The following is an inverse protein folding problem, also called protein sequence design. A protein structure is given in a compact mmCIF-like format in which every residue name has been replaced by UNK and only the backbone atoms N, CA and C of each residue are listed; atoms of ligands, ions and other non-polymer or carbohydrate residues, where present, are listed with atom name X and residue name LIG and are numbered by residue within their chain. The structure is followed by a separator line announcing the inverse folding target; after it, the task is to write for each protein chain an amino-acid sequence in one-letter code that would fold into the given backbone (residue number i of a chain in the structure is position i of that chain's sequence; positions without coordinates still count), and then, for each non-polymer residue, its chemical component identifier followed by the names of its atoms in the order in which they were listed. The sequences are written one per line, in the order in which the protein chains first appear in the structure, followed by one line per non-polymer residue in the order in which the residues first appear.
data_IF_919439106449
#
_entry.id   IF_919439106449
#
_cell.length_a   1.000
_cell.length_b   1.000
_cell.length_c   1.000
_cell.angle_alpha   90.00
_cell.angle_beta   90.00
_cell.angle_gamma   90.00
#
_symmetry.space_group_name_H-M   'P 1'
#
loop_
_entity.id
_entity.type
_entity.pdbx_description
1 polymer ?
#
# COMPACT_ATOMS: atom_id res chain seq x y z
N UNK A 1 -6.17 -29.19 8.57
CA UNK A 1 -6.00 -27.71 8.96
C UNK A 1 -6.75 -26.77 8.19
N UNK A 2 -7.74 -26.32 9.16
CA UNK A 2 -8.43 -25.52 9.02
C UNK A 2 -8.53 -24.25 9.47
N UNK A 3 -8.66 -23.31 9.32
CA UNK A 3 -8.88 -21.89 10.10
C UNK A 3 -7.65 -20.58 10.32
N UNK A 4 -7.59 -20.13 9.54
CA UNK A 4 -6.68 -18.96 8.90
C UNK A 4 -7.35 -18.27 7.81
N UNK A 5 -8.32 -18.49 7.15
CA UNK A 5 -8.77 -17.73 5.76
C UNK A 5 -9.72 -16.81 6.24
N UNK A 6 -10.71 -17.13 7.39
CA UNK A 6 -11.37 -16.35 7.63
C UNK A 6 -11.50 -15.02 8.79
N UNK A 7 -10.75 -14.55 9.05
CA UNK A 7 -10.34 -13.69 10.07
C UNK A 7 -9.48 -12.53 8.93
N UNK A 8 -8.66 -13.03 7.62
CA UNK A 8 -7.92 -11.98 7.08
C UNK A 8 -8.94 -11.88 5.86
N UNK A 9 -10.13 -12.96 5.25
CA UNK A 9 -10.94 -11.97 4.40
C UNK A 9 -11.88 -11.13 5.07
N UNK A 10 -11.78 -10.87 6.44
CA UNK A 10 -12.74 -10.21 7.27
C UNK A 10 -12.20 -8.89 6.91
N UNK A 11 -10.61 -8.56 7.42
CA UNK A 11 -10.26 -7.26 8.02
C UNK A 11 -9.94 -6.78 6.18
N UNK A 12 -9.63 -8.00 5.29
CA UNK A 12 -9.44 -6.87 3.21
C UNK A 12 -10.65 -6.57 3.35
N UNK A 13 -12.07 -7.53 3.45
CA UNK A 13 -13.38 -7.08 2.94
C UNK A 13 -13.49 -5.29 3.87
N UNK A 14 -13.34 -5.47 5.12
CA UNK A 14 -13.16 -4.37 5.85
C UNK A 14 -12.58 -2.85 5.54
N UNK A 15 -11.56 -3.00 5.03
CA UNK A 15 -10.27 -2.41 4.41
C UNK A 15 -11.03 -1.91 2.81
N UNK A 16 -11.93 -3.13 2.24
CA UNK A 16 -12.29 -2.35 0.58
C UNK A 16 -14.04 -1.70 0.93
N UNK A 17 -14.34 -1.99 2.29
CA UNK A 17 -15.77 -1.51 2.42
C UNK A 17 -15.53 0.27 2.81
N UNK A 18 -13.90 0.12 3.87
CA UNK A 18 -13.87 1.36 4.32
C UNK A 18 -13.04 2.22 3.70
N UNK A 19 -12.62 1.65 2.45
CA UNK A 19 -11.76 2.53 1.32
C UNK A 19 -12.66 2.97 0.07
N UNK A 20 -14.09 2.46 -0.15
CA UNK A 20 -14.58 2.41 -1.10
C UNK A 20 -14.01 1.58 -2.69
N UNK A 21 -13.12 0.45 -2.35
CA UNK A 21 -12.21 0.39 -3.32
C UNK A 21 -13.18 -0.40 -4.43
N UNK A 22 -12.69 -0.59 -5.46
CA UNK A 22 -13.25 -1.40 -6.40
C UNK A 22 -12.98 -2.60 -6.01
N UNK A 23 -14.38 -3.52 -6.83
CA UNK A 23 -14.16 -5.25 -6.06
C UNK A 23 -12.95 -5.73 -6.37
N UNK A 24 -12.44 -5.81 -7.78
CA UNK A 24 -11.53 -6.15 -8.81
C UNK A 24 -10.25 -5.16 -7.87
N UNK A 25 -10.50 -4.42 -6.79
CA UNK A 25 -9.23 -3.73 -6.67
C UNK A 25 -8.24 -4.88 -6.02
N UNK A 26 -8.21 -6.18 -5.51
CA UNK A 26 -7.32 -6.96 -4.80
C UNK A 26 -7.11 -8.08 -5.86
N UNK A 27 -7.80 -8.15 -7.13
CA UNK A 27 -7.29 -8.74 -7.71
C UNK A 27 -5.82 -8.38 -8.58
N UNK A 28 -6.08 -6.79 -8.96
CA UNK A 28 -4.45 -6.03 -9.08
C UNK A 28 -3.32 -6.02 -7.98
N UNK A 29 -4.18 -5.54 -7.02
CA UNK A 29 -3.05 -5.35 -5.83
C UNK A 29 -3.24 -5.97 -4.65
N UNK A 30 -2.73 -7.46 -4.36
CA UNK A 30 -3.10 -8.67 -3.51
C UNK A 30 -2.89 -8.29 -2.45
N UNK A 31 -1.52 -7.27 -2.33
CA UNK A 31 -0.34 -7.46 -1.26
C UNK A 31 -0.99 -6.07 -0.61
N UNK A 32 -0.66 -6.28 0.52
CA UNK A 32 -0.79 -5.11 1.71
C UNK A 32 0.89 -4.96 2.15
N UNK A 33 1.28 -4.03 1.90
CA UNK A 33 2.84 -3.86 2.36
C UNK A 33 2.68 -2.77 3.27
N UNK A 34 3.60 -2.69 4.30
CA UNK A 34 4.01 -1.00 5.47
C UNK A 34 5.51 -1.38 5.00
N UNK A 35 5.71 0.11 4.95
CA UNK A 35 7.43 0.91 4.96
C UNK A 35 7.55 1.69 5.80
N UNK A 36 8.66 1.88 6.61
CA UNK A 36 8.75 2.76 7.65
C UNK A 36 10.17 2.82 7.31
N UNK A 37 10.61 4.54 7.61
CA UNK A 37 12.17 4.35 7.63
C UNK A 37 12.16 5.67 8.55
N UNK A 38 13.35 6.37 8.95
CA UNK A 38 13.62 7.48 10.41
C UNK A 38 13.02 8.47 9.31
N UNK A 39 12.31 9.67 10.03
CA UNK A 39 12.59 10.84 8.62
C UNK A 39 13.75 11.44 8.58
N UNK A 40 14.72 11.20 9.33
CA UNK A 40 16.37 11.88 9.26
C UNK A 40 17.06 11.03 8.24
N UNK A 41 16.20 9.74 7.27
CA UNK A 41 17.06 8.30 6.67
C UNK A 41 16.87 9.44 5.33
N UNK A 42 18.05 10.30 4.98
CA UNK A 42 18.35 10.96 3.69
C UNK A 42 18.72 10.22 2.21
N UNK A 43 17.99 9.08 2.06
CA UNK A 43 18.01 8.14 1.63
C UNK A 43 17.23 7.35 0.58
N UNK A 44 16.85 8.03 -0.58
CA UNK A 44 16.00 7.58 -1.81
C UNK A 44 16.27 6.47 -2.37
N UNK A 45 17.38 6.62 -2.29
CA UNK A 45 18.17 5.36 -2.79
C UNK A 45 17.79 3.70 -2.02
N UNK A 46 18.20 3.56 -0.58
CA UNK A 46 17.67 2.79 0.28
C UNK A 46 16.13 2.78 0.22
N UNK A 47 15.17 3.22 0.02
CA UNK A 47 14.08 3.43 -0.12
C UNK A 47 13.43 2.91 -1.41
N UNK A 48 14.15 3.06 -2.27
CA UNK A 48 14.06 2.62 -3.37
C UNK A 48 14.52 1.24 -4.07
N UNK A 49 15.60 0.85 -3.38
CA UNK A 49 16.08 -0.60 -3.03
C UNK A 49 15.48 -1.36 -2.13
N UNK A 50 14.80 -1.28 -1.11
CA UNK A 50 14.22 -1.95 -0.42
C UNK A 50 12.40 -2.06 -1.10
N UNK A 51 12.22 -1.07 -1.59
CA UNK A 51 10.75 -1.44 -2.70
C UNK A 51 11.67 -2.68 -3.70
N UNK A 52 12.37 -2.25 -4.42
CA UNK A 52 12.73 -3.40 -5.52
C UNK A 52 12.46 -4.95 -4.66
N UNK A 53 13.24 -4.83 -3.79
CA UNK A 53 13.01 -6.25 -2.95
C UNK A 53 11.92 -6.85 -2.66
N UNK A 54 10.90 -5.89 -1.95
CA UNK A 54 9.59 -6.07 -1.86
C UNK A 54 9.20 -6.42 -3.05
N UNK A 55 8.78 -5.57 -4.30
CA UNK A 55 8.36 -5.95 -5.33
C UNK A 55 8.69 -7.17 -6.22
N UNK A 56 10.06 -7.66 -6.13
CA UNK A 56 10.41 -8.77 -6.39
C UNK A 56 10.19 -9.84 -5.76
N UNK A 57 10.23 -9.67 -4.16
CA UNK A 57 9.66 -10.98 -3.70
C UNK A 57 8.59 -11.01 -4.09
N UNK A 58 7.41 -10.20 -3.81
CA UNK A 58 5.81 -10.86 -4.01
C UNK A 58 5.59 -10.97 -5.51
N UNK A 59 6.72 -10.67 -6.56
CA UNK A 59 6.89 -10.93 -7.63
C UNK A 59 6.73 -12.50 -7.81
N UNK A 60 7.86 -13.45 -6.85
CA UNK A 60 8.12 -14.57 -6.90
C UNK A 60 6.83 -15.55 -6.36
N UNK A 61 6.12 -14.58 -4.98
CA UNK A 61 4.97 -15.62 -4.64
C UNK A 61 3.79 -15.36 -5.38
N UNK A 62 3.46 -14.72 -7.19
CA UNK A 62 2.40 -14.76 -7.86
C UNK A 62 1.46 -13.75 -7.55
N UNK A 63 1.64 -12.39 -6.98
CA UNK A 63 1.33 -11.26 -6.70
C UNK A 63 1.80 -10.43 -7.77
N UNK A 64 0.81 -9.93 -8.18
CA UNK A 64 0.84 -8.74 -9.50
C UNK A 64 0.82 -7.13 -9.17
N UNK A 65 0.83 -6.79 -7.93
CA UNK A 65 0.92 -5.87 -7.46
C UNK A 65 0.82 -6.00 -5.91
N UNK A 66 0.89 -4.32 -5.41
CA UNK A 66 0.91 -4.01 -3.82
C UNK A 66 0.26 -2.52 -3.38
N UNK A 67 -0.43 -2.50 -2.35
CA UNK A 67 -0.56 -1.07 -2.30
C UNK A 67 -0.20 -0.67 -0.35
N UNK A 68 0.12 0.18 -0.34
CA UNK A 68 0.21 0.44 1.04
C UNK A 68 -0.53 2.28 1.56
N UNK A 69 -0.80 2.22 2.73
CA UNK A 69 -1.95 2.56 3.58
C UNK A 69 -1.15 3.97 4.05
N UNK A 70 -0.81 5.58 3.79
CA UNK A 70 -0.33 6.39 4.56
C UNK A 70 -1.06 7.28 4.53
N UNK A 71 -1.04 7.63 6.44
CA UNK A 71 -1.63 8.90 6.87
C UNK A 71 -1.46 10.57 5.82
N UNK A 72 -2.38 11.15 5.74
CA UNK A 72 -2.13 12.94 5.47
C UNK A 72 -0.95 13.56 5.67
N UNK A 73 -0.73 13.54 7.10
CA UNK A 73 0.26 14.25 7.89
C UNK A 73 2.11 13.23 7.63
N UNK A 74 1.78 12.82 6.31
CA UNK A 74 3.26 12.23 5.88
C UNK A 74 3.87 12.52 4.26
N UNK A 75 3.35 14.07 4.11
CA UNK A 75 3.55 14.71 2.93
C UNK A 75 5.34 14.34 2.51
N UNK A 76 6.27 14.19 3.05
CA UNK A 76 7.67 13.84 2.19
C UNK A 76 7.64 12.49 2.38
N UNK A 77 6.70 11.53 2.95
CA UNK A 77 6.73 9.91 2.52
C UNK A 77 6.38 9.83 1.12
N UNK A 78 5.27 10.67 1.00
CA UNK A 78 4.20 10.45 -0.31
C UNK A 78 4.79 10.95 -1.62
N UNK A 79 5.60 12.24 -1.11
CA UNK A 79 6.27 12.47 -2.43
C UNK A 79 7.39 11.40 -2.78
N UNK A 80 8.02 11.26 -1.66
CA UNK A 80 9.24 10.28 -2.17
C UNK A 80 8.74 9.07 -2.82
N UNK A 81 7.94 8.47 -2.48
CA UNK A 81 6.83 7.20 -3.24
C UNK A 81 6.61 7.78 -4.52
N UNK A 82 6.04 8.41 -4.81
CA UNK A 82 5.84 9.14 -6.16
C UNK A 82 6.60 9.72 -7.08
N UNK A 83 8.18 10.22 -6.40
CA UNK A 83 8.98 10.20 -7.29
C UNK A 83 9.99 9.04 -7.40
N UNK A 84 9.80 7.62 -6.69
CA UNK A 84 10.01 6.50 -7.02
C UNK A 84 8.96 5.72 -8.19
N UNK A 85 7.87 6.37 -8.82
CA UNK A 85 7.22 5.95 -9.55
C UNK A 85 5.90 4.89 -9.15
N UNK A 86 5.56 4.77 -7.36
CA UNK A 86 4.26 4.60 -7.13
C UNK A 86 3.20 5.32 -7.42
N UNK A 87 2.06 4.87 -7.75
CA UNK A 87 0.98 5.88 -8.23
C UNK A 87 -0.02 5.94 -6.65
N UNK A 88 -0.61 7.28 -6.91
CA UNK A 88 -1.51 7.63 -5.71
C UNK A 88 -2.70 7.92 -5.45
N UNK A 89 -3.71 7.28 -5.13
CA UNK A 89 -4.95 7.24 -4.76
C UNK A 89 -5.38 7.81 -3.49
N UNK A 90 -5.58 8.99 -4.00
CA UNK A 90 -5.89 10.08 -3.03
C UNK A 90 -7.68 9.26 -2.24
N UNK A 91 -7.85 9.21 -0.95
CA UNK A 91 -9.29 8.77 -0.28
C UNK A 91 -9.87 9.53 0.76
N UNK A 92 -9.37 10.93 0.58
CA UNK A 92 -9.53 12.14 1.24
C UNK A 92 -11.57 12.56 0.78
N UNK A 93 -11.67 12.39 -0.25
CA UNK A 93 -13.21 12.61 -0.68
C UNK A 93 -14.24 11.60 -0.30
N UNK A 94 -13.81 10.43 0.87
CA UNK A 94 -14.81 9.80 0.78
C UNK A 94 -15.30 9.56 2.91
N UNK A 95 -14.75 10.50 3.26
CA UNK A 95 -15.27 10.08 5.00
C UNK A 95 -14.84 11.62 5.46
N UNK A 96 -16.31 11.77 6.26
CA UNK A 96 -16.18 13.12 6.75
C UNK A 96 -15.37 12.62 8.83
N UNK A 97 -14.86 11.57 8.76
CA UNK A 97 -14.38 11.11 9.98
C UNK A 97 -12.91 10.70 9.81
N UNK A 98 -11.97 12.04 9.82
CA UNK A 98 -10.72 12.34 9.88
C UNK A 98 -9.47 11.61 9.81
N UNK A 99 -9.90 10.22 9.47
CA UNK A 99 -8.70 9.16 9.09
C UNK A 99 -8.35 9.67 7.33
N UNK A 100 -7.63 11.24 7.15
CA UNK A 100 -7.45 11.37 5.49
C UNK A 100 -6.01 10.64 5.42
N UNK A 101 -6.02 9.82 4.18
CA UNK A 101 -4.92 9.21 3.73
C UNK A 101 -5.01 8.77 2.58
N UNK A 102 -4.09 8.48 2.41
CA UNK A 102 -3.49 7.90 0.94
C UNK A 102 -2.99 6.53 0.30
N UNK A 103 -4.17 5.63 -0.55
CA UNK A 103 -3.27 4.85 -1.15
C UNK A 103 -2.28 4.75 -2.08
N UNK A 104 -0.99 4.11 -1.31
CA UNK A 104 -0.18 4.46 -2.79
C UNK A 104 0.27 3.01 -3.58
N UNK A 105 -0.01 3.05 -4.58
CA UNK A 105 0.44 1.76 -5.42
C UNK A 105 1.56 1.18 -5.78
N UNK A 106 1.96 0.21 -5.85
CA UNK A 106 3.25 -0.10 -6.66
C UNK A 106 2.70 -1.61 -7.60
N UNK A 107 3.53 -2.21 -8.58
CA UNK A 107 3.64 -3.28 -9.10
C UNK A 107 4.37 -4.36 -9.35
N UNK A 108 4.65 -5.30 -8.82
CA UNK A 108 5.29 -6.27 -8.97
C UNK A 108 6.15 -6.44 -9.96
N UNK A 109 7.45 -7.15 -10.24
CA UNK A 109 8.23 -7.00 -11.47
C UNK A 109 7.48 -8.03 -12.36
#
# INVERSE_FOLDING_TARGET
MEGTDSIDDIHLSYLQTLLHLPKDFLLTYQSLIEIRWPDDATEAVSVRRLLHCISASLALNGSTGFFTIIKSDRDEQIELLSRLGLDILDVRDNQPNNNNGYIILGHSL
#
